data_IF_124860309166
#
_entry.id   IF_124860309166
#
_cell.length_a   1.000
_cell.length_b   1.000
_cell.length_c   1.000
_cell.angle_alpha   90.00
_cell.angle_beta   90.00
_cell.angle_gamma   90.00
#
_symmetry.space_group_name_H-M   'P 1'
#
loop_
_entity.id
_entity.type
_entity.pdbx_description
1 polymer ?
#
# COMPACT_ATOMS: atom_id res chain seq x y z
N UNK A 1 36.52 48.53 -27.80
CA UNK A 1 36.13 47.36 -27.37
C UNK A 1 35.61 46.59 -28.86
N UNK A 2 36.36 46.01 -29.52
CA UNK A 2 36.27 45.19 -30.55
C UNK A 2 35.60 43.64 -30.13
N UNK A 3 34.58 43.48 -30.33
CA UNK A 3 33.98 42.07 -30.21
C UNK A 3 34.51 41.24 -31.70
N UNK A 4 35.56 40.49 -31.00
CA UNK A 4 36.34 39.29 -31.77
C UNK A 4 35.01 38.37 -32.00
N UNK A 5 34.68 38.30 -33.47
CA UNK A 5 33.51 37.04 -33.49
C UNK A 5 34.47 36.00 -33.78
N UNK A 6 33.74 35.06 -33.00
CA UNK A 6 34.81 33.92 -32.70
C UNK A 6 34.17 32.69 -34.10
N UNK A 7 34.71 32.72 -35.55
CA UNK A 7 34.39 31.52 -36.25
C UNK A 7 34.53 30.32 -35.51
N UNK A 8 33.45 29.90 -35.18
CA UNK A 8 33.74 28.46 -34.87
C UNK A 8 34.01 27.49 -35.76
N UNK A 9 35.11 27.12 -35.96
CA UNK A 9 35.59 25.96 -37.16
C UNK A 9 34.83 24.60 -37.40
N UNK A 10 34.29 24.94 -38.97
CA UNK A 10 33.59 23.73 -39.23
C UNK A 10 33.76 22.29 -38.68
N UNK A 11 34.75 22.13 -37.83
CA UNK A 11 35.41 20.99 -38.08
C UNK A 11 34.85 20.69 -36.58
N UNK A 12 34.37 21.37 -35.81
CA UNK A 12 33.79 21.20 -34.45
C UNK A 12 32.10 20.54 -34.65
N UNK A 13 31.59 20.95 -35.54
CA UNK A 13 30.51 19.82 -35.99
C UNK A 13 30.31 18.68 -36.31
N UNK A 14 31.46 17.84 -36.89
CA UNK A 14 31.88 16.70 -36.95
C UNK A 14 32.23 16.09 -35.78
N UNK A 15 33.05 16.46 -34.96
CA UNK A 15 33.74 16.16 -33.71
C UNK A 15 32.19 16.25 -32.95
N UNK A 16 31.41 17.37 -33.01
CA UNK A 16 30.06 16.83 -31.74
C UNK A 16 29.19 15.56 -32.37
N UNK A 17 28.99 15.50 -33.69
CA UNK A 17 28.29 14.53 -34.41
C UNK A 17 29.02 13.09 -34.20
N UNK A 18 30.18 12.88 -34.16
CA UNK A 18 30.68 12.20 -34.24
C UNK A 18 30.79 11.36 -32.65
N UNK A 19 31.00 12.55 -31.33
CA UNK A 19 30.58 12.23 -30.02
C UNK A 19 28.72 11.66 -29.77
N UNK A 20 27.93 12.53 -30.64
CA UNK A 20 27.03 11.95 -30.21
C UNK A 20 26.48 10.65 -30.90
N UNK A 21 26.92 10.14 -32.13
CA UNK A 21 26.82 9.07 -32.33
C UNK A 21 27.42 7.35 -31.07
N UNK A 22 28.80 8.24 -30.97
CA UNK A 22 28.95 7.44 -29.67
C UNK A 22 28.77 6.95 -28.61
N UNK A 23 28.14 8.18 -28.48
CA UNK A 23 26.79 8.49 -27.19
C UNK A 23 25.47 7.36 -26.98
N UNK A 24 25.50 7.49 -28.29
CA UNK A 24 24.12 6.82 -28.92
C UNK A 24 24.21 5.56 -29.07
N UNK A 25 25.45 4.94 -29.46
CA UNK A 25 26.30 3.73 -29.72
C UNK A 25 25.83 2.56 -28.20
N UNK A 26 27.09 3.66 -27.29
CA UNK A 26 26.84 3.00 -25.93
C UNK A 26 25.52 2.94 -25.28
N UNK A 27 24.51 4.54 -25.05
CA UNK A 27 23.88 4.22 -23.98
C UNK A 27 22.01 3.29 -25.05
N UNK A 28 22.08 3.06 -26.26
CA UNK A 28 20.86 2.43 -26.73
C UNK A 28 20.99 0.82 -26.52
N UNK A 29 21.90 -0.19 -27.01
CA UNK A 29 22.31 -1.25 -25.94
C UNK A 29 22.11 -0.74 -24.73
N UNK A 30 22.53 -0.31 -23.71
CA UNK A 30 22.08 -0.45 -22.40
C UNK A 30 20.71 0.29 -22.09
N UNK A 31 20.03 0.62 -22.27
CA UNK A 31 18.51 1.06 -22.15
C UNK A 31 17.76 0.43 -23.11
N UNK A 32 18.21 -0.19 -24.01
CA UNK A 32 17.57 -1.93 -24.15
C UNK A 32 17.67 -2.37 -23.51
N UNK A 33 18.56 -2.92 -22.39
CA UNK A 33 17.95 -4.31 -21.47
C UNK A 33 17.44 -3.98 -20.24
N UNK A 34 17.25 -2.15 -20.28
CA UNK A 34 16.33 -2.12 -18.95
C UNK A 34 14.69 -1.88 -19.29
N UNK A 35 14.86 -1.16 -20.69
CA UNK A 35 13.43 -0.65 -21.85
C UNK A 35 13.76 -1.11 -23.02
N UNK A 36 13.62 -2.57 -22.80
CA UNK A 36 12.97 -3.27 -24.14
C UNK A 36 11.64 -3.43 -24.49
N UNK A 37 11.28 -3.90 -25.92
CA UNK A 37 10.25 -4.05 -26.51
C UNK A 37 9.36 -4.76 -25.39
N UNK A 38 9.43 -6.00 -24.83
CA UNK A 38 8.98 -6.51 -23.92
C UNK A 38 8.56 -6.31 -22.40
N UNK A 39 8.86 -4.78 -22.32
CA UNK A 39 8.44 -3.73 -21.81
C UNK A 39 6.96 -3.09 -22.02
N UNK A 40 6.60 -3.53 -22.84
CA UNK A 40 5.45 -2.37 -23.47
C UNK A 40 4.46 -3.56 -23.73
N UNK A 41 3.30 -3.42 -23.19
CA UNK A 41 2.33 -3.81 -23.55
C UNK A 41 0.88 -2.96 -24.18
N UNK A 42 0.08 -4.06 -25.22
CA UNK A 42 -0.72 -3.23 -26.12
C UNK A 42 -1.70 -2.61 -25.23
N UNK A 43 -2.65 -1.26 -25.52
CA UNK A 43 -3.31 -0.75 -24.86
C UNK A 43 -4.78 -1.48 -24.03
N UNK A 44 -5.17 -2.28 -24.99
CA UNK A 44 -6.24 -2.93 -24.30
C UNK A 44 -5.82 -3.82 -23.78
N UNK A 45 -4.77 -4.52 -23.04
CA UNK A 45 -4.15 -5.34 -22.20
C UNK A 45 -3.50 -4.43 -20.50
N UNK A 46 -3.42 -3.08 -20.83
CA UNK A 46 -3.02 -2.31 -19.89
C UNK A 46 -5.03 -1.89 -19.07
N UNK A 47 -5.45 -1.41 -20.34
CA UNK A 47 -6.75 -1.40 -19.80
C UNK A 47 -7.72 -2.29 -18.72
N UNK A 48 -7.22 -3.63 -19.66
CA UNK A 48 -8.10 -4.78 -19.01
C UNK A 48 -6.96 -5.07 -17.60
N UNK A 49 -5.98 -4.73 -17.27
CA UNK A 49 -5.44 -4.63 -16.14
C UNK A 49 -5.87 -3.86 -15.13
N UNK A 50 -6.11 -2.80 -15.45
CA UNK A 50 -6.84 -1.63 -14.25
C UNK A 50 -8.32 -1.50 -14.82
N UNK A 51 -9.17 -2.41 -15.25
CA UNK A 51 -10.46 -2.72 -15.09
C UNK A 51 -10.75 -2.87 -14.02
N UNK A 52 -12.52 -2.21 -13.43
CA UNK A 52 -12.93 -2.64 -12.23
C UNK A 52 -12.93 -3.72 -11.78
N UNK A 53 -12.54 -4.41 -10.37
CA UNK A 53 -13.04 -5.60 -10.14
C UNK A 53 -14.27 -6.08 -9.62
N UNK A 54 -15.00 -6.95 -9.38
CA UNK A 54 -16.19 -7.48 -8.93
C UNK A 54 -16.27 -6.78 -7.62
N UNK A 55 -15.34 -7.79 -7.18
CA UNK A 55 -15.60 -6.80 -5.37
C UNK A 55 -15.48 -5.28 -5.05
N UNK A 56 -14.46 -4.52 -6.16
CA UNK A 56 -14.50 -3.05 -5.71
C UNK A 56 -15.47 -2.66 -6.25
N UNK A 57 -16.05 -3.21 -7.04
CA UNK A 57 -17.73 -2.36 -7.46
C UNK A 57 -18.49 -2.72 -6.33
N UNK A 58 -18.28 -3.54 -5.51
CA UNK A 58 -19.10 -3.99 -4.22
C UNK A 58 -18.79 -2.82 -2.97
N UNK A 59 -17.39 -3.00 -3.20
CA UNK A 59 -17.10 -1.97 -1.79
C UNK A 59 -17.13 -0.16 -2.32
N UNK A 60 -17.08 0.17 -3.28
CA UNK A 60 -17.82 1.17 -4.00
C UNK A 60 -19.55 1.49 -3.67
N UNK A 61 -19.71 0.52 -3.45
CA UNK A 61 -21.14 1.26 -3.10
C UNK A 61 -21.77 1.58 -1.16
N UNK A 62 -20.44 2.02 -0.65
CA UNK A 62 -20.39 1.89 0.59
C UNK A 62 -20.50 3.52 0.27
N UNK A 63 -21.34 4.01 1.10
CA UNK A 63 -20.84 5.51 0.78
C UNK A 63 -19.69 6.46 1.57
N UNK A 64 -19.18 5.34 2.66
CA UNK A 64 -18.68 6.16 3.55
C UNK A 64 -17.35 6.45 3.12
N UNK A 65 -17.19 8.06 3.25
CA UNK A 65 -15.27 8.04 2.38
C UNK A 65 -14.34 7.51 3.46
N UNK A 66 -14.54 7.04 4.65
CA UNK A 66 -13.04 6.94 5.48
C UNK A 66 -13.08 6.23 6.04
N UNK A 67 -12.93 4.73 4.87
CA UNK A 67 -12.72 3.46 5.41
C UNK A 67 -11.40 2.87 4.84
N UNK A 68 -10.51 1.90 5.52
CA UNK A 68 -9.89 1.28 4.58
C UNK A 68 -9.75 -0.09 4.27
N UNK A 69 -9.55 -0.58 3.20
CA UNK A 69 -9.23 -1.74 2.73
C UNK A 69 -8.08 -2.89 2.99
N UNK A 70 -8.19 -4.00 3.67
CA UNK A 70 -6.88 -4.86 3.36
C UNK A 70 -7.73 -5.78 2.57
N UNK A 71 -6.47 -5.59 1.28
CA UNK A 71 -6.36 -6.96 0.39
C UNK A 71 -5.78 -8.23 0.61
N UNK A 72 -5.72 -8.83 0.94
CA UNK A 72 -5.20 -10.50 1.47
C UNK A 72 -5.72 -11.38 0.16
N UNK A 73 -5.79 -10.80 -1.18
CA UNK A 73 -6.15 -11.86 -2.57
C UNK A 73 -5.06 -11.09 -3.28
N UNK A 74 -4.09 -10.55 -2.81
CA UNK A 74 -2.84 -9.91 -3.61
C UNK A 74 -1.56 -9.82 -2.74
N UNK A 75 -0.56 -10.00 -3.42
CA UNK A 75 0.20 -9.30 -2.36
C UNK A 75 0.62 -7.96 -1.56
N UNK A 76 -0.06 -8.06 -0.60
CA UNK A 76 -0.73 -6.93 0.36
C UNK A 76 0.25 -5.67 0.36
N UNK A 77 1.43 -6.06 0.07
CA UNK A 77 2.52 -4.91 0.89
C UNK A 77 3.26 -4.18 -0.61
N UNK A 78 3.18 -5.17 -1.44
CA UNK A 78 3.69 -5.15 -2.91
C UNK A 78 2.64 -5.07 -4.37
N UNK A 79 1.45 -4.79 -3.94
CA UNK A 79 1.07 -4.65 -5.03
C UNK A 79 -0.12 -2.89 -4.56
N UNK A 80 0.58 -2.37 -5.43
CA UNK A 80 -0.13 -1.23 -5.70
C UNK A 80 -1.71 -0.86 -6.24
N UNK A 81 -2.11 -1.92 -6.81
CA UNK A 81 -3.37 -2.01 -7.65
C UNK A 81 -4.63 -1.48 -6.78
N UNK A 82 -4.71 -2.29 -5.63
CA UNK A 82 -6.21 -1.66 -4.72
C UNK A 82 -6.07 -0.52 -4.33
N UNK A 83 -5.05 0.65 -4.19
CA UNK A 83 -5.26 1.46 -4.05
C UNK A 83 -5.48 2.91 -5.04
N UNK A 84 -5.80 2.27 -6.20
CA UNK A 84 -5.77 3.21 -7.84
C UNK A 84 -7.56 3.42 -6.87
N UNK A 85 -8.48 2.44 -6.21
CA UNK A 85 -9.65 2.52 -6.05
C UNK A 85 -10.45 2.86 -4.54
N UNK A 86 -9.26 2.30 -3.93
CA UNK A 86 -10.05 2.45 -2.37
C UNK A 86 -8.26 2.54 -1.78
N UNK A 87 -8.61 3.31 -0.31
CA UNK A 87 -7.94 3.51 0.81
C UNK A 87 -7.22 2.08 1.13
N UNK A 88 -5.89 1.63 0.62
CA UNK A 88 -5.61 0.83 1.08
C UNK A 88 -4.47 0.45 2.71
N UNK A 89 -4.89 -0.52 3.35
CA UNK A 89 -3.64 -0.43 4.74
C UNK A 89 -2.63 -0.77 3.85
N UNK A 90 -2.34 -1.73 2.88
CA UNK A 90 -1.17 -2.31 1.89
C UNK A 90 -0.61 -1.28 0.89
N UNK A 91 -0.12 -1.85 0.30
CA UNK A 91 0.36 -1.42 -0.96
C UNK A 91 2.01 -1.40 -1.03
N UNK A 92 2.85 -0.65 -2.38
CA UNK A 92 3.65 -0.82 -2.42
C UNK A 92 4.31 0.93 -2.46
N UNK A 93 4.95 1.35 -1.60
CA UNK A 93 5.87 2.94 -1.49
C UNK A 93 6.88 2.74 -1.24
N UNK A 94 7.85 2.79 -1.64
CA UNK A 94 9.52 3.08 -1.67
C UNK A 94 9.54 4.21 -0.66
N UNK A 95 8.90 5.05 -0.03
CA UNK A 95 9.03 6.00 0.57
C UNK A 95 8.40 5.39 1.79
N UNK A 96 7.87 4.33 2.15
CA UNK A 96 7.41 4.05 3.07
C UNK A 96 7.65 4.87 4.86
N UNK A 97 7.41 5.13 5.59
CA UNK A 97 7.19 5.46 6.60
C UNK A 97 7.64 4.82 7.66
N UNK A 98 9.01 4.89 8.46
CA UNK A 98 9.36 3.84 8.84
C UNK A 98 8.60 3.65 10.55
N UNK A 99 7.88 4.08 10.45
CA UNK A 99 6.34 3.78 12.10
C UNK A 99 5.63 2.92 11.16
N UNK A 100 5.37 3.11 10.45
CA UNK A 100 4.38 2.68 9.59
C UNK A 100 4.77 1.06 9.35
N UNK A 101 5.94 0.68 8.11
CA UNK A 101 6.82 -0.46 8.49
C UNK A 101 6.90 -0.91 9.81
N UNK A 102 7.31 -0.73 11.10
CA UNK A 102 7.56 -1.53 12.46
C UNK A 102 5.61 -1.71 12.61
N UNK A 103 4.64 -1.09 12.69
CA UNK A 103 3.57 -1.54 12.76
C UNK A 103 2.78 -2.91 11.86
N UNK A 104 3.35 -2.17 10.49
CA UNK A 104 3.05 -3.93 9.74
C UNK A 104 3.91 -5.01 10.22
N UNK A 105 5.44 -4.97 10.82
CA UNK A 105 6.10 -5.80 11.24
C UNK A 105 6.06 -6.41 12.34
N UNK A 106 5.49 -5.89 13.25
CA UNK A 106 4.95 -6.34 14.60
C UNK A 106 3.57 -6.62 14.75
N UNK A 107 2.94 -6.35 14.06
CA UNK A 107 0.89 -6.42 14.20
C UNK A 107 0.56 -6.84 12.74
N UNK A 108 0.64 -6.05 11.91
CA UNK A 108 -0.33 -6.56 10.99
C UNK A 108 0.08 -7.68 10.36
N UNK A 109 0.97 -8.01 10.24
CA UNK A 109 1.74 -9.21 9.77
C UNK A 109 0.82 -10.41 10.47
N UNK A 110 1.55 -10.16 11.52
CA UNK A 110 0.72 -11.55 12.43
C UNK A 110 -0.77 -11.71 12.77
N UNK A 111 -1.83 -10.01 12.42
CA UNK A 111 -3.37 -10.20 12.45
C UNK A 111 -3.37 -11.05 11.20
N UNK A 112 -2.73 -11.01 10.34
CA UNK A 112 -3.10 -11.04 8.85
C UNK A 112 -3.70 -12.71 8.75
N UNK A 113 -3.04 -13.77 9.09
CA UNK A 113 -2.84 -15.21 8.89
C UNK A 113 -4.21 -15.70 10.01
N UNK A 114 -4.22 -15.03 11.09
CA UNK A 114 -5.55 -15.55 12.44
C UNK A 114 -6.81 -14.58 11.33
N UNK A 115 -6.87 -13.75 10.95
CA UNK A 115 -7.86 -13.36 10.47
C UNK A 115 -8.38 -13.88 8.79
N UNK A 116 -6.86 -14.20 8.35
CA UNK A 116 -7.58 -15.25 6.80
C UNK A 116 -8.14 -16.41 7.39
N UNK A 117 -7.74 -17.21 8.69
CA UNK A 117 -8.51 -18.57 9.05
C UNK A 117 -9.65 -18.05 9.62
N UNK A 118 -9.59 -17.41 10.18
CA UNK A 118 -11.22 -17.00 10.98
C UNK A 118 -12.66 -17.07 9.66
N UNK A 119 -12.14 -15.70 8.56
CA UNK A 119 -12.57 -15.51 7.23
C UNK A 119 -12.98 -17.19 6.87
N UNK A 120 -12.23 -17.67 6.47
CA UNK A 120 -12.34 -19.17 5.54
C UNK A 120 -13.22 -19.79 6.58
N UNK A 121 -13.36 -20.31 8.07
CA UNK A 121 -13.79 -21.26 8.84
C UNK A 121 -15.30 -20.89 9.21
N UNK A 122 -15.30 -19.63 8.78
CA UNK A 122 -17.04 -19.07 9.04
C UNK A 122 -17.43 -19.23 8.17
N UNK A 123 -17.71 -19.53 7.09
CA UNK A 123 -18.57 -20.28 5.72
C UNK A 123 -19.42 -18.91 5.68
N UNK A 124 -19.62 -18.15 6.40
CA UNK A 124 -20.00 -16.64 5.88
C UNK A 124 -19.18 -15.65 6.19
N UNK A 125 -18.94 -14.65 5.14
CA UNK A 125 -18.64 -13.54 5.52
C UNK A 125 -18.64 -12.32 6.36
N UNK A 126 -18.56 -13.24 7.25
CA UNK A 126 -18.66 -12.11 8.76
C UNK A 126 -17.90 -12.45 9.75
N UNK A 127 -16.73 -11.59 10.42
CA UNK A 127 -15.81 -11.98 11.71
C UNK A 127 -16.97 -11.90 12.51
N UNK A 128 -16.24 -13.25 13.32
CA UNK A 128 -17.04 -13.70 14.38
C UNK A 128 -17.01 -12.84 15.54
N UNK A 129 -18.20 -13.01 16.91
CA UNK A 129 -18.04 -12.17 17.83
C UNK A 129 -16.95 -11.18 18.00
N UNK A 130 -17.85 -10.07 18.94
CA UNK A 130 -16.77 -8.80 19.58
C UNK A 130 -15.89 -9.75 20.43
N UNK A 131 -15.80 -10.49 20.89
CA UNK A 131 -14.87 -10.70 21.82
C UNK A 131 -13.54 -11.43 20.96
N UNK A 132 -13.76 -11.91 19.53
CA UNK A 132 -12.51 -12.11 18.57
C UNK A 132 -12.46 -11.00 18.11
N UNK A 133 -13.23 -9.40 18.14
CA UNK A 133 -12.67 -8.53 17.45
C UNK A 133 -11.15 -7.50 18.24
N UNK A 134 -11.12 -8.44 19.12
CA UNK A 134 -9.76 -8.08 19.91
C UNK A 134 -8.37 -8.33 19.21
N UNK A 135 -8.81 -9.74 18.76
CA UNK A 135 -7.63 -10.71 17.98
C UNK A 135 -6.74 -9.42 16.54
N UNK A 136 -7.68 -8.92 16.02
CA UNK A 136 -7.57 -7.97 15.21
C UNK A 136 -7.30 -6.09 15.60
N UNK A 137 -6.83 -5.98 16.55
CA UNK A 137 -6.84 -4.90 17.41
C UNK A 137 -6.22 -3.37 16.39
N UNK A 138 -5.29 -3.83 16.02
CA UNK A 138 -4.56 -2.94 15.33
C UNK A 138 -4.80 -2.75 13.51
N UNK A 139 -5.84 -3.71 13.10
CA UNK A 139 -6.38 -3.80 11.95
C UNK A 139 -7.73 -2.77 12.00
N UNK A 140 -8.41 -3.25 13.14
CA UNK A 140 -9.78 -2.01 13.60
C UNK A 140 -9.42 -0.71 14.29
N UNK A 141 -8.24 -0.45 14.48
CA UNK A 141 -7.74 1.10 14.92
C UNK A 141 -7.34 1.85 13.52
N UNK A 142 -6.77 1.00 12.94
CA UNK A 142 -6.71 1.35 11.60
C UNK A 142 -7.35 1.69 10.34
N UNK A 143 -9.30 1.53 11.12
CA UNK A 143 -10.39 1.52 10.16
C UNK A 143 -10.48 0.41 9.66
N UNK A 144 -10.22 -0.89 9.30
CA UNK A 144 -10.18 -1.58 8.52
C UNK A 144 -11.68 -2.02 8.09
N UNK A 145 -12.42 -1.87 7.39
CA UNK A 145 -14.20 -1.63 7.34
C UNK A 145 -14.30 -3.30 6.20
N UNK A 146 -13.26 -2.94 5.14
CA UNK A 146 -13.76 -4.61 4.34
C UNK A 146 -11.68 -4.76 4.20
N UNK A 147 -11.90 -6.18 4.47
CA UNK A 147 -10.91 -7.60 3.83
C UNK A 147 -11.32 -7.89 2.78
N UNK A 148 -10.79 -8.31 1.54
CA UNK A 148 -10.51 -9.25 0.62
C UNK A 148 -9.90 -10.11 0.39
N UNK A 149 -10.66 -11.23 -0.11
CA UNK A 149 -9.67 -12.46 0.33
C UNK A 149 -10.32 -13.59 -1.20
N UNK A 150 -9.67 -14.44 -1.81
CA UNK A 150 -9.58 -14.99 -2.53
C UNK A 150 -10.53 -16.27 -1.99
N UNK A 151 -11.16 -16.57 -2.84
CA UNK A 151 -11.92 -17.60 -2.37
C UNK A 151 -12.28 -18.71 -3.77
N UNK A 152 -12.13 -20.25 -3.34
CA UNK A 152 -12.10 -21.23 -4.37
C UNK A 152 -12.96 -21.15 -5.16
N UNK A 153 -13.31 -20.99 -6.84
CA UNK A 153 -14.23 -20.78 -7.62
C UNK A 153 -14.89 -19.69 -7.83
N UNK A 154 -14.95 -18.58 -6.64
CA UNK A 154 -15.82 -17.40 -6.66
C UNK A 154 -14.63 -15.75 -7.52
N UNK A 155 -12.97 -16.00 -7.34
CA UNK A 155 -12.38 -14.83 -7.25
C UNK A 155 -12.19 -14.16 -6.08
N UNK A 156 -11.90 -13.52 -5.94
CA UNK A 156 -12.05 -12.17 -4.33
C UNK A 156 -12.89 -11.43 -4.24
N UNK A 157 -13.45 -12.01 -3.31
CA UNK A 157 -14.62 -11.16 -2.17
C UNK A 157 -14.21 -10.33 -0.89
N UNK A 158 -15.07 -9.07 -0.89
CA UNK A 158 -14.73 -8.60 0.43
C UNK A 158 -15.54 -9.08 1.06
N UNK A 159 -14.94 -9.16 2.37
CA UNK A 159 -15.68 -9.08 4.03
C UNK A 159 -15.94 -8.05 4.94
N UNK A 160 -16.84 -7.52 5.27
CA UNK A 160 -16.69 -6.55 6.09
C UNK A 160 -16.76 -6.67 7.03
N UNK A 161 -15.89 -5.75 7.62
CA UNK A 161 -15.90 -5.76 9.09
C UNK A 161 -16.22 -4.98 10.10
N UNK A 162 -17.40 -5.31 11.06
CA UNK A 162 -18.10 -4.78 11.89
C UNK A 162 -17.67 -4.08 12.86
N UNK A 163 -15.99 -4.23 13.07
CA UNK A 163 -15.59 -3.29 14.36
C UNK A 163 -14.39 -2.70 14.37
N UNK A 164 -14.52 -2.44 12.65
CA UNK A 164 -13.50 -0.91 12.32
C UNK A 164 -13.99 0.42 13.49
N UNK A 165 -13.02 1.23 14.30
CA UNK A 165 -13.17 2.23 15.03
C UNK A 165 -13.58 3.31 14.46
N UNK A 166 -13.57 3.50 12.42
CA UNK A 166 -13.52 4.34 12.32
C UNK A 166 -12.40 5.81 12.13
N UNK A 167 -12.49 6.89 11.95
CA UNK A 167 -11.22 7.53 11.67
C UNK A 167 -11.03 8.32 12.97
N UNK A 168 -11.31 8.66 13.96
CA UNK A 168 -11.22 8.94 15.18
C UNK A 168 -12.56 8.88 16.12
N UNK A 169 -11.68 8.30 17.32
CA UNK A 169 -12.91 8.13 18.74
C UNK A 169 -12.35 9.08 20.00
N UNK A 170 -12.95 9.19 20.61
CA UNK A 170 -12.59 9.74 22.33
C UNK A 170 -11.67 8.38 22.65
N UNK A 171 -10.50 8.58 23.80
CA UNK A 171 -10.25 7.96 24.64
C UNK A 171 -10.16 8.40 26.24
N UNK A 172 -10.38 7.34 26.92
CA UNK A 172 -10.68 7.81 28.79
C UNK A 172 -9.47 8.16 29.02
N UNK A 173 -8.21 7.14 28.49
CA UNK A 173 -7.45 7.43 29.27
C UNK A 173 -6.14 7.47 28.20
N UNK A 174 -4.96 7.81 28.56
CA UNK A 174 -3.66 8.21 27.59
C UNK A 174 -2.36 7.58 28.41
N UNK A 175 -1.94 6.23 27.95
CA UNK A 175 -0.55 5.87 28.53
C UNK A 175 0.79 6.46 28.04
N UNK A 176 1.50 7.31 28.55
CA UNK A 176 2.38 7.85 28.29
C UNK A 176 3.74 6.68 28.62
N UNK A 177 4.91 6.87 27.33
CA UNK A 177 5.87 5.95 27.18
C UNK A 177 7.17 6.71 26.97
N UNK A 178 8.32 5.96 27.07
CA UNK A 178 9.63 6.83 27.08
C UNK A 178 10.23 6.40 25.42
N UNK A 179 9.83 5.22 24.94
CA UNK A 179 10.33 5.01 23.42
C UNK A 179 9.37 4.45 22.51
N UNK A 180 9.25 4.90 21.08
CA UNK A 180 8.86 4.58 20.39
C UNK A 180 8.52 3.06 20.10
N UNK A 181 9.33 1.82 20.80
CA UNK A 181 9.10 0.58 20.75
C UNK A 181 8.01 0.35 21.29
N UNK A 182 8.06 0.49 22.90
CA UNK A 182 7.02 0.76 24.02
C UNK A 182 5.89 1.37 23.36
N UNK A 183 5.52 2.54 22.33
CA UNK A 183 4.26 2.85 21.85
C UNK A 183 3.31 1.74 21.08
N UNK A 184 4.51 0.79 20.58
CA UNK A 184 4.31 -0.45 19.64
C UNK A 184 3.62 -1.35 20.23
N UNK A 185 4.94 -2.13 21.67
CA UNK A 185 4.49 -3.12 22.34
C UNK A 185 2.97 -2.94 22.73
N UNK A 186 2.73 -1.65 23.56
CA UNK A 186 1.72 -1.87 23.87
C UNK A 186 0.77 -1.84 23.55
N UNK A 187 0.33 -1.94 22.04
CA UNK A 187 -0.95 -1.47 21.38
C UNK A 187 -1.45 -3.03 21.47
N UNK A 188 -0.94 -3.96 21.63
CA UNK A 188 -1.77 -5.47 21.89
C UNK A 188 -2.00 -5.46 23.27
N UNK A 189 -1.71 -5.06 24.19
CA UNK A 189 -1.71 -5.22 25.62
C UNK A 189 -3.14 -4.36 25.82
N UNK A 190 -3.40 -3.19 25.48
CA UNK A 190 -4.54 -1.89 26.00
C UNK A 190 -5.84 -2.40 25.25
N UNK A 191 -6.83 -1.69 25.85
CA UNK A 191 -8.21 -1.53 25.13
C UNK A 191 -8.00 -0.56 24.14
N UNK A 192 -8.04 -0.56 23.14
CA UNK A 192 -8.04 0.85 21.86
C UNK A 192 -9.12 1.15 21.96
N UNK A 193 -9.97 1.11 22.36
CA UNK A 193 -11.42 1.45 21.88
C UNK A 193 -11.52 2.77 23.70
N UNK A 194 -11.13 2.46 24.74
CA UNK A 194 -11.06 3.52 25.87
C UNK A 194 -9.86 4.29 26.62
N UNK A 195 -8.50 3.71 25.33
CA UNK A 195 -6.97 4.06 26.08
C UNK A 195 -5.99 3.90 24.52
N UNK A 196 -4.78 5.11 24.85
CA UNK A 196 -4.10 5.21 23.62
C UNK A 196 -2.76 5.47 24.90
N UNK A 197 -1.66 4.84 23.89
CA UNK A 197 -0.40 5.02 23.70
C UNK A 197 0.18 6.03 23.36
N UNK A 198 1.27 7.06 23.84
CA UNK A 198 1.86 8.30 23.21
C UNK A 198 3.79 8.24 23.81
N UNK A 199 4.17 7.91 22.79
CA UNK A 199 5.53 8.96 23.63
C UNK A 199 5.69 10.19 24.53
N UNK A 200 6.07 10.31 25.25
CA UNK A 200 6.33 11.42 26.05
C UNK A 200 6.90 12.55 25.36
N UNK A 201 7.44 12.29 24.28
CA UNK A 201 8.14 12.97 23.31
C UNK A 201 6.79 14.27 22.55
N UNK A 202 5.68 14.06 22.51
CA UNK A 202 4.84 14.63 21.81
C UNK A 202 3.72 14.99 22.80
#
# INVERSE_FOLDING_TARGET
>A
WQTQKSQQPKHNYILYGVLAVLVLADMVPVNKRFFGDNHFVRAKEADAYFAIQPYEQEILKDTDPNFRVLNLATNTFNDARTSYRLKSIGGYSAAKLRRYQDIIDMHISQEMNPLMQTIMQTQGFMLPDANEGRNFAVLNMLNMKYAVVSTQGSGAVPVKNPYAMGNCWFVDNIILVDTPDEECDLLDEIDLHTQAVADKKF
#
